data_IF_443862573460
#
_entry.id   IF_443862573460
#
_cell.length_a   1.000
_cell.length_b   1.000
_cell.length_c   1.000
_cell.angle_alpha   90.00
_cell.angle_beta   90.00
_cell.angle_gamma   90.00
#
_symmetry.space_group_name_H-M   'P 1'
#
loop_
_entity.id
_entity.type
_entity.pdbx_description
1 polymer ?
#
# COMPACT_ATOMS: atom_id res chain seq x y z
N UNK A 1 -0.06 11.32 13.19
CA UNK A 1 0.47 11.38 12.28
C UNK A 1 -0.55 10.78 11.02
N UNK A 2 -0.48 11.17 9.09
CA UNK A 2 -0.93 10.17 8.30
C UNK A 2 -0.28 9.19 7.72
N UNK A 3 -0.83 8.62 7.50
CA UNK A 3 -0.39 7.38 6.74
C UNK A 3 0.40 8.04 5.24
N UNK A 4 1.81 6.91 5.63
CA UNK A 4 2.91 7.58 4.56
C UNK A 4 2.84 7.25 3.12
N UNK A 5 1.25 6.34 2.93
CA UNK A 5 1.38 6.12 1.55
C UNK A 5 2.73 5.39 0.67
N UNK A 6 2.87 4.39 0.76
CA UNK A 6 4.17 3.66 0.15
C UNK A 6 4.08 3.52 -1.23
N UNK A 7 5.31 4.23 -2.43
CA UNK A 7 5.03 4.41 -3.68
C UNK A 7 5.07 3.33 -4.36
N UNK A 8 5.26 2.21 -3.76
CA UNK A 8 5.50 0.38 -4.55
C UNK A 8 4.82 -0.63 -4.15
N UNK A 9 4.29 -1.49 -4.92
CA UNK A 9 3.73 -2.79 -4.23
C UNK A 9 5.21 -3.50 -3.56
N UNK A 10 5.19 -4.33 -2.31
CA UNK A 10 6.09 -4.59 -1.56
C UNK A 10 6.67 -6.09 -2.03
N UNK A 11 6.09 -6.95 -2.79
CA UNK A 11 6.39 -8.03 -3.51
C UNK A 11 6.64 -7.75 -4.80
N UNK A 12 6.04 -7.55 -5.68
CA UNK A 12 6.27 -7.00 -7.58
C UNK A 12 7.01 -5.45 -7.88
N UNK A 13 6.92 -4.93 -6.65
CA UNK A 13 7.42 -3.57 -6.80
C UNK A 13 6.64 -2.89 -8.00
N UNK A 14 5.80 -2.78 -8.79
CA UNK A 14 5.17 -2.21 -9.21
C UNK A 14 4.84 -0.67 -8.94
N UNK A 15 4.71 0.62 -9.06
CA UNK A 15 4.15 1.79 -8.54
C UNK A 15 2.89 1.59 -8.46
N UNK A 16 2.61 2.26 -7.21
CA UNK A 16 1.75 2.75 -6.63
C UNK A 16 0.99 3.76 -6.00
N UNK A 17 1.39 4.58 -7.43
CA UNK A 17 0.88 6.46 -6.65
C UNK A 17 -0.48 6.39 -6.04
N UNK A 18 -0.54 7.71 -5.39
CA UNK A 18 -1.44 7.82 -4.00
C UNK A 18 -3.16 7.76 -4.34
N UNK A 19 -3.50 7.76 -5.78
CA UNK A 19 -4.60 7.41 -6.21
C UNK A 19 -4.40 6.18 -7.27
N UNK A 20 -3.21 5.19 -7.25
CA UNK A 20 -3.25 3.66 -7.07
C UNK A 20 -4.59 3.35 -6.98
N UNK A 21 -5.49 1.96 -7.36
CA UNK A 21 -5.46 0.76 -6.48
C UNK A 21 -4.72 0.14 -5.81
N UNK A 22 -4.13 -0.03 -4.19
CA UNK A 22 -3.67 -0.61 -3.58
C UNK A 22 -4.21 -1.28 -2.38
N UNK A 23 -4.01 -1.94 -1.71
CA UNK A 23 -4.16 -2.93 -0.52
C UNK A 23 -3.02 -2.51 0.59
N UNK A 24 -3.31 -2.24 1.73
CA UNK A 24 -2.55 -2.22 2.94
C UNK A 24 -2.65 -2.63 4.44
N UNK A 25 -2.14 -2.99 5.51
CA UNK A 25 -2.47 -3.57 6.79
C UNK A 25 -2.25 -2.63 7.69
N UNK A 26 -2.72 -2.90 9.00
CA UNK A 26 -2.23 -1.84 10.19
C UNK A 26 -0.80 -1.38 10.12
N UNK A 27 -0.13 -2.11 9.68
CA UNK A 27 1.38 -1.71 9.79
C UNK A 27 1.69 -1.02 8.15
N UNK A 28 0.90 -0.36 7.47
CA UNK A 28 1.32 -0.35 5.92
C UNK A 28 1.98 -1.20 5.17
N UNK A 29 1.59 -2.34 5.56
CA UNK A 29 2.49 -3.19 4.29
C UNK A 29 1.35 -3.09 3.20
N UNK A 30 2.07 -2.17 1.91
CA UNK A 30 1.12 -2.19 0.90
C UNK A 30 1.21 -2.96 -0.42
N UNK A 31 0.38 -3.36 -0.94
CA UNK A 31 0.28 -4.75 -2.35
C UNK A 31 -0.76 -4.18 -2.89
N UNK A 32 -0.52 -4.51 -4.56
CA UNK A 32 -0.88 -4.13 -5.41
C UNK A 32 -2.10 -5.42 -5.64
N UNK A 33 -3.56 -4.97 -6.37
CA UNK A 33 -4.25 -5.93 -6.38
C UNK A 33 -3.90 -7.05 -6.67
N UNK A 34 -3.26 -7.58 -8.17
CA UNK A 34 -2.75 -8.83 -8.07
C UNK A 34 -1.87 -9.48 -7.53
N UNK A 35 -0.83 -9.09 -6.73
CA UNK A 35 -0.45 -9.71 -5.72
C UNK A 35 -1.45 -10.14 -4.51
N UNK A 36 -2.36 -9.17 -3.96
CA UNK A 36 -3.75 -9.60 -2.93
C UNK A 36 -4.07 -11.23 -3.45
N UNK A 37 -4.51 -10.78 -5.01
CA UNK A 37 -5.49 -12.12 -5.44
C UNK A 37 -4.75 -13.22 -5.40
N UNK A 38 -3.17 -13.45 -4.86
CA UNK A 38 -2.71 -14.40 -5.02
C UNK A 38 -2.59 -15.19 -3.25
N UNK A 39 -2.74 -14.10 -2.49
CA UNK A 39 -2.23 -13.89 -1.30
C UNK A 39 -3.52 -15.37 -0.49
N UNK A 40 -3.09 -16.60 0.23
CA UNK A 40 -3.75 -16.88 0.90
C UNK A 40 -5.19 -16.07 1.77
N UNK A 41 -6.34 -16.65 1.59
CA UNK A 41 -7.40 -15.99 2.40
C UNK A 41 -7.22 -14.51 2.17
N UNK A 42 -6.64 -13.78 1.13
CA UNK A 42 -6.01 -12.42 1.36
C UNK A 42 -5.36 -11.62 2.50
N UNK A 43 -5.01 -12.68 3.26
CA UNK A 43 -4.07 -12.27 4.46
C UNK A 43 -2.98 -11.78 4.02
N UNK A 44 -2.42 -10.66 4.54
CA UNK A 44 -0.91 -9.96 4.58
C UNK A 44 0.55 -11.10 4.74
N UNK A 45 0.84 -11.06 4.12
CA UNK A 45 1.83 -12.37 3.93
C UNK A 45 3.08 -11.84 4.78
N UNK A 46 3.11 -10.31 5.57
CA UNK A 46 4.07 -10.25 6.20
C UNK A 46 3.67 -9.90 8.11
N UNK A 47 2.83 -9.92 8.27
CA UNK A 47 2.16 -9.92 9.51
C UNK A 47 0.61 -10.71 10.21
N UNK A 48 0.59 -11.90 8.53
CA UNK A 48 -0.98 -12.35 8.93
C UNK A 48 -1.92 -11.89 9.16
N UNK A 49 -2.37 -10.46 9.23
CA UNK A 49 -3.44 -9.77 9.49
C UNK A 49 -4.66 -9.58 7.77
N UNK A 50 -5.61 -8.83 8.34
CA UNK A 50 -6.58 -8.19 6.93
C UNK A 50 -5.72 -7.22 6.16
N UNK A 51 -6.05 -7.32 4.97
CA UNK A 51 -6.16 -6.45 3.50
C UNK A 51 -6.95 -5.77 3.37
N UNK A 52 -7.41 -4.16 3.81
CA UNK A 52 -8.29 -3.42 2.95
C UNK A 52 -7.89 -2.54 2.22
N UNK A 53 -8.49 -1.92 1.49
CA UNK A 53 -8.33 -0.84 0.03
C UNK A 53 -7.55 0.27 0.71
N UNK A 54 -6.81 0.41 0.05
CA UNK A 54 -5.41 1.81 0.56
C UNK A 54 -6.59 3.00 0.21
N UNK A 55 -6.86 3.93 1.88
CA UNK A 55 -7.33 4.98 1.53
C UNK A 55 -6.98 6.11 0.30
N UNK A 56 -7.28 6.79 -0.18
CA UNK A 56 -6.56 7.84 -1.19
C UNK A 56 -6.97 9.16 -0.61
N UNK A 57 -5.70 9.51 -0.25
CA UNK A 57 -5.00 11.09 -0.23
C UNK A 57 -6.18 11.79 -1.09
N UNK A 58 -6.26 12.70 -0.81
CA UNK A 58 -7.30 14.10 -1.65
C UNK A 58 -5.68 14.66 -2.17
N UNK A 59 -6.46 14.78 -3.69
CA UNK A 59 -5.31 15.83 -4.88
C UNK A 59 -5.00 17.16 -3.91
N UNK A 60 -6.45 17.94 -3.11
CA UNK A 60 -5.60 19.35 -2.75
C UNK A 60 -4.64 19.00 -1.13
N UNK A 61 -4.56 18.09 -0.80
CA UNK A 61 -3.80 17.82 0.09
C UNK A 61 -2.49 16.97 0.11
N UNK A 62 -2.17 16.23 -1.04
CA UNK A 62 -0.86 16.22 -1.58
C UNK A 62 0.29 17.12 -1.50
N UNK A 63 0.08 18.41 -1.55
CA UNK A 63 0.90 19.30 -1.70
C UNK A 63 1.70 19.63 -0.22
N UNK A 64 0.61 20.00 0.65
CA UNK A 64 1.56 20.06 2.14
C UNK A 64 1.27 18.41 2.80
N UNK A 65 0.70 17.40 2.36
CA UNK A 65 1.26 15.90 2.68
C UNK A 65 1.69 15.21 1.86
N UNK A 66 2.91 15.13 1.11
CA UNK A 66 3.11 14.03 0.25
C UNK A 66 3.15 12.55 0.54
N UNK A 67 3.12 11.54 -0.44
CA UNK A 67 3.32 10.26 -0.01
C UNK A 67 5.00 9.89 0.57
N UNK A 68 4.91 8.73 0.92
CA UNK A 68 6.60 8.33 0.73
C UNK A 68 7.25 8.22 -0.35
N UNK A 69 7.91 9.18 -0.90
CA UNK A 69 9.33 8.41 -1.84
C UNK A 69 10.00 7.00 -1.43
N UNK A 70 9.93 6.35 -0.16
CA UNK A 70 10.55 5.62 0.47
C UNK A 70 10.13 4.33 -0.16
N UNK A 71 10.50 3.28 -1.12
CA UNK A 71 10.48 1.78 -1.38
C UNK A 71 10.26 0.99 -1.01
N UNK A 72 9.31 0.31 0.07
CA UNK A 72 9.36 -1.08 1.02
C UNK A 72 9.57 -2.16 -0.10
N UNK A 73 9.96 -3.29 0.71
CA UNK A 73 10.25 -4.60 0.22
C UNK A 73 10.07 -5.64 1.02
N UNK A 74 9.40 -6.41 0.91
CA UNK A 74 8.85 -7.75 1.99
C UNK A 74 7.97 -8.35 1.52
N UNK A 75 7.31 -9.76 1.79
CA UNK A 75 6.46 -10.70 1.45
C UNK A 75 6.72 -11.13 0.34
#
# INVERSE_FOLDING_TARGET
MALELRPNCERCDVDLPPHAEAYICTFECTWCRDCVATFPGRACPNCGGNLERRPVRPASKLAANPPSTVRVHGG
#
